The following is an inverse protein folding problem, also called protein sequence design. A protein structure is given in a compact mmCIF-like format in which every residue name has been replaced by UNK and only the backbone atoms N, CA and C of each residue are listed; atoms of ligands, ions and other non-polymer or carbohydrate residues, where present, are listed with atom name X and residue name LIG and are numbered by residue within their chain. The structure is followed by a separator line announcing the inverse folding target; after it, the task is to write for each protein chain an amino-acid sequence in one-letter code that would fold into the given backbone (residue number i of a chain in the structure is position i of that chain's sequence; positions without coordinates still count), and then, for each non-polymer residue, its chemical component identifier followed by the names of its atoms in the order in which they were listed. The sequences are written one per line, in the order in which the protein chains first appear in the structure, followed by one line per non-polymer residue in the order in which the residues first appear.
data_IF_342417681477
#
_entry.id   IF_342417681477
#
_cell.length_a   1.000
_cell.length_b   1.000
_cell.length_c   1.000
_cell.angle_alpha   90.00
_cell.angle_beta   90.00
_cell.angle_gamma   90.00
#
_symmetry.space_group_name_H-M   'P 1'
#
loop_
_entity.id
_entity.type
_entity.pdbx_description
1 polymer ?
#
# COMPACT_ATOMS: atom_id res chain seq x y z
N UNK A 1 -23.54 2.88 19.85
CA UNK A 1 -22.34 3.62 20.36
C UNK A 1 -21.81 3.76 18.34
N UNK A 2 -21.24 5.04 18.15
CA UNK A 2 -21.30 5.50 16.71
C UNK A 2 -19.57 5.48 17.20
N UNK A 3 -18.84 5.24 16.05
CA UNK A 3 -17.11 5.07 15.70
C UNK A 3 -16.58 5.98 15.41
N UNK A 4 -15.52 6.58 15.86
CA UNK A 4 -14.94 8.34 15.19
C UNK A 4 -13.78 8.10 14.94
N UNK A 5 -13.05 8.35 13.97
CA UNK A 5 -11.77 8.59 13.46
C UNK A 5 -11.32 10.02 13.09
N UNK A 6 -10.27 9.98 13.17
CA UNK A 6 -9.26 11.21 12.69
C UNK A 6 -9.28 11.46 11.01
N UNK A 7 -8.95 10.16 10.36
CA UNK A 7 -8.79 9.89 8.94
C UNK A 7 -9.94 8.34 8.91
N UNK A 8 -10.68 8.29 7.64
CA UNK A 8 -11.45 7.37 7.40
C UNK A 8 -11.03 7.10 5.35
N UNK A 9 -10.99 5.79 5.53
CA UNK A 9 -9.89 5.78 4.24
C UNK A 9 -11.18 4.48 3.32
N UNK A 10 -11.69 4.97 2.87
CA UNK A 10 -12.75 4.17 1.76
C UNK A 10 -12.05 3.35 0.25
N UNK A 11 -12.14 2.12 0.42
CA UNK A 11 -11.50 0.99 -0.24
C UNK A 11 -10.29 0.44 0.07
N UNK A 12 -10.40 -0.74 0.33
CA UNK A 12 -9.38 -1.96 1.09
C UNK A 12 -8.23 -2.11 -0.38
N UNK A 13 -8.17 -1.59 -1.38
CA UNK A 13 -7.14 -2.16 -2.51
C UNK A 13 -5.80 -1.65 -1.66
N UNK A 14 -4.29 -1.77 -2.72
CA UNK A 14 -3.25 -1.49 -2.05
C UNK A 14 -3.05 -0.03 -2.03
N UNK A 15 -3.47 0.97 -2.34
CA UNK A 15 -3.48 2.49 -2.66
C UNK A 15 -4.24 2.76 -0.97
N UNK A 16 -5.77 2.28 -0.65
CA UNK A 16 -5.81 2.44 0.52
C UNK A 16 -5.28 1.62 2.21
N UNK A 17 -4.74 0.36 1.88
CA UNK A 17 -3.85 0.01 2.77
C UNK A 17 -2.63 0.62 3.06
N UNK A 18 -1.90 0.90 1.71
CA UNK A 18 -0.35 1.76 1.85
C UNK A 18 -0.80 3.02 2.31
N UNK A 19 -2.06 4.31 2.45
CA UNK A 19 -2.71 4.90 2.91
C UNK A 19 -2.29 4.71 4.46
N UNK A 20 -3.23 3.92 4.60
CA UNK A 20 -3.34 3.19 5.85
C UNK A 20 -2.09 3.35 7.15
N UNK A 21 -1.38 2.19 5.95
CA UNK A 21 0.02 2.00 6.41
C UNK A 21 1.21 3.04 6.81
N UNK A 22 1.10 4.22 6.15
CA UNK A 22 1.78 5.21 5.85
C UNK A 22 1.24 6.17 6.93
N UNK A 23 0.32 6.40 7.17
CA UNK A 23 -0.43 7.57 8.28
C UNK A 23 -0.43 6.86 9.45
N UNK A 24 -0.39 5.45 9.74
CA UNK A 24 -0.06 4.90 10.89
C UNK A 24 1.52 5.06 11.44
N UNK A 25 2.30 4.75 10.21
CA UNK A 25 4.09 5.21 10.42
C UNK A 25 4.61 6.64 10.57
N UNK A 26 3.51 7.51 10.41
CA UNK A 26 3.87 9.11 10.72
C UNK A 26 3.16 9.46 12.07
N UNK A 27 2.59 8.29 12.46
CA UNK A 27 1.82 8.63 14.10
C UNK A 27 0.26 8.82 14.26
N UNK A 28 -0.34 8.48 13.02
CA UNK A 28 -2.07 9.11 13.09
C UNK A 28 -2.15 7.84 13.56
N UNK A 29 -2.83 7.41 14.76
CA UNK A 29 -2.96 6.29 15.47
C UNK A 29 -4.92 5.96 15.58
N UNK A 30 -5.44 6.73 15.03
CA UNK A 30 -7.11 6.95 14.59
C UNK A 30 -7.81 6.98 13.30
N UNK A 31 -6.99 5.80 12.39
CA UNK A 31 -7.27 5.42 11.20
C UNK A 31 -8.37 4.15 10.83
N UNK A 32 -9.72 4.72 10.20
CA UNK A 32 -10.33 3.31 9.91
C UNK A 32 -10.61 3.22 8.26
N UNK A 33 -9.92 1.98 7.98
CA UNK A 33 -9.72 1.71 5.97
C UNK A 33 -11.74 1.00 6.40
N UNK A 34 -12.58 1.33 5.62
CA UNK A 34 -13.92 0.54 5.15
C UNK A 34 -13.75 0.32 3.82
N UNK A 35 -13.78 -0.78 3.88
CA UNK A 35 -13.97 -1.74 2.13
C UNK A 35 -15.08 -3.07 2.31
N UNK A 36 -16.09 -2.88 0.66
CA UNK A 36 -17.43 -3.00 1.04
C UNK A 36 -17.00 -4.87 0.77
N UNK A 37 -15.82 -5.18 0.38
CA UNK A 37 -15.95 -6.78 -0.33
C UNK A 37 -14.98 -6.85 0.80
N UNK A 38 -14.14 -7.80 0.36
CA UNK A 38 -12.69 -8.83 1.08
C UNK A 38 -11.19 -6.93 0.60
N UNK A 39 -10.47 -7.59 1.68
CA UNK A 39 -9.08 -6.32 1.51
C UNK A 39 -8.61 -7.27 -0.18
N UNK A 40 -8.20 -6.29 -0.91
CA UNK A 40 -7.54 -6.42 -2.62
C UNK A 40 -8.38 -6.96 -3.34
N UNK A 41 -9.81 -7.19 -3.10
CA UNK A 41 -10.84 -8.05 -3.77
C UNK A 41 -11.01 -7.22 -5.03
N UNK A 42 -10.74 -6.14 -5.22
CA UNK A 42 -10.80 -5.01 -6.82
C UNK A 42 -9.41 -5.73 -7.37
N UNK A 43 -8.99 -4.53 -8.42
CA UNK A 43 -7.88 -4.32 -9.27
C UNK A 43 -6.68 -4.90 -8.47
N UNK A 44 -6.19 -4.41 -7.33
CA UNK A 44 -5.11 -5.00 -6.90
C UNK A 44 -5.46 -6.88 -6.86
N UNK A 45 -5.90 -7.54 -6.15
CA UNK A 45 -5.76 -8.80 -6.24
C UNK A 45 -5.87 -9.57 -7.26
N UNK A 46 -6.37 -9.23 -8.63
CA UNK A 46 -5.98 -9.25 -10.05
C UNK A 46 -5.06 -9.00 -11.08
N UNK A 47 -4.11 -8.32 -10.06
CA UNK A 47 -2.99 -7.96 -10.77
C UNK A 47 -2.09 -8.52 -11.15
N UNK A 48 -0.98 -8.55 -11.92
CA UNK A 48 -0.16 -9.68 -11.51
C UNK A 48 1.30 -9.03 -11.04
N UNK A 49 1.21 -8.65 -10.20
CA UNK A 49 2.36 -7.92 -9.18
C UNK A 49 3.90 -7.28 -9.84
N UNK A 50 3.67 -7.11 -10.91
CA UNK A 50 5.06 -6.60 -11.40
C UNK A 50 5.14 -4.78 -11.11
N UNK A 51 6.52 -4.54 -11.21
CA UNK A 51 7.02 -2.82 -10.52
C UNK A 51 7.50 -2.82 -11.59
N UNK A 52 7.91 -1.36 -11.78
CA UNK A 52 8.40 -0.83 -13.31
C UNK A 52 8.76 0.35 -12.48
N UNK A 53 9.75 0.94 -13.36
CA UNK A 53 10.85 2.42 -13.17
C UNK A 53 10.09 3.42 -14.75
N UNK A 54 10.12 2.59 -15.43
CA UNK A 54 9.50 3.66 -16.72
C UNK A 54 8.27 3.86 -17.00
N UNK A 55 8.46 5.61 -17.29
CA UNK A 55 6.83 5.99 -17.40
C UNK A 55 7.35 7.04 -18.30
N UNK A 56 5.83 7.71 -18.82
CA UNK A 56 6.03 8.93 -19.70
C UNK A 56 6.39 9.98 -19.68
N UNK A 57 6.59 10.25 -17.75
CA UNK A 57 6.51 11.43 -16.78
C UNK A 57 7.59 11.42 -16.03
N UNK A 58 8.54 12.36 -15.89
CA UNK A 58 9.28 12.16 -14.74
C UNK A 58 8.86 12.31 -13.48
N UNK A 59 7.56 12.98 -13.31
CA UNK A 59 7.30 12.35 -11.77
C UNK A 59 6.94 10.83 -11.53
N UNK A 60 6.38 10.12 -12.41
CA UNK A 60 5.59 8.94 -12.73
C UNK A 60 7.18 7.84 -12.31
N UNK A 61 8.06 8.09 -13.18
CA UNK A 61 9.76 7.51 -12.73
C UNK A 61 10.03 7.41 -11.53
N UNK A 62 10.18 8.73 -10.74
CA UNK A 62 10.03 9.42 -9.62
C UNK A 62 9.10 8.14 -8.69
N UNK A 63 8.00 8.46 -8.57
CA UNK A 63 7.45 7.18 -7.76
C UNK A 63 7.56 5.58 -8.18
N UNK A 64 7.79 5.36 -8.91
CA UNK A 64 8.23 3.86 -9.78
C UNK A 64 9.58 3.62 -9.08
N UNK A 65 10.62 4.55 -9.05
CA UNK A 65 12.04 4.59 -8.13
C UNK A 65 11.77 4.19 -6.42
N UNK A 66 10.83 5.24 -6.43
CA UNK A 66 10.76 5.44 -4.72
C UNK A 66 9.61 3.85 -4.47
N UNK A 67 9.15 3.73 -5.15
CA UNK A 67 8.32 2.11 -4.96
C UNK A 67 8.80 0.94 -4.76
N UNK A 68 9.89 0.68 -5.95
CA UNK A 68 11.55 0.09 -5.86
C UNK A 68 11.80 -0.04 -4.74
N UNK A 69 12.25 1.19 -4.19
CA UNK A 69 12.98 1.18 -3.32
C UNK A 69 12.38 0.54 -2.30
N UNK A 70 11.25 1.10 -1.26
CA UNK A 70 10.45 0.10 -0.58
C UNK A 70 9.80 -1.24 -0.89
N UNK A 71 9.93 -2.18 -2.24
CA UNK A 71 10.22 -3.34 -2.30
C UNK A 71 11.02 -3.89 -1.74
N UNK A 72 12.25 -3.06 -2.44
CA UNK A 72 13.93 -3.93 -2.09
C UNK A 72 13.91 -4.42 -0.24
N UNK A 73 13.37 -3.57 0.37
CA UNK A 73 13.42 -3.69 1.80
C UNK A 73 12.02 -3.98 2.55
N UNK A 74 11.20 -4.93 1.77
CA UNK A 74 9.57 -4.85 2.10
C UNK A 74 9.51 -5.92 3.17
N UNK A 75 10.66 -6.74 3.55
CA UNK A 75 10.49 -8.08 4.42
C UNK A 75 10.79 -7.14 6.04
N UNK A 76 11.87 -6.04 5.60
CA UNK A 76 12.35 -5.63 7.03
C UNK A 76 11.45 -4.37 7.44
N UNK A 77 10.37 -3.83 6.24
CA UNK A 77 9.78 -2.54 6.45
C UNK A 77 8.34 -3.26 6.90
N UNK A 78 7.61 -4.48 6.47
CA UNK A 78 6.70 -4.96 6.97
C UNK A 78 6.84 -6.28 7.89
N UNK A 79 8.04 -7.26 8.37
CA UNK A 79 8.15 -7.70 9.25
C UNK A 79 6.87 -8.85 9.04
N UNK A 80 6.74 -9.51 7.83
CA UNK A 80 5.65 -10.24 7.30
C UNK A 80 5.79 -11.53 7.74
N UNK A 81 4.82 -12.56 8.47
CA UNK A 81 5.03 -14.49 8.37
C UNK A 81 5.66 -14.89 7.71
N UNK A 82 5.23 -14.68 6.57
CA UNK A 82 6.12 -15.37 5.50
C UNK A 82 7.49 -14.56 4.76
N UNK A 83 7.89 -14.50 4.18
CA UNK A 83 8.97 -13.90 3.09
C UNK A 83 8.12 -13.73 1.88
N UNK A 84 8.46 -12.19 1.74
CA UNK A 84 7.66 -11.79 0.70
C UNK A 84 9.15 -12.35 -0.32
N UNK A 85 8.91 -12.74 -1.71
CA UNK A 85 9.61 -12.86 -2.63
C UNK A 85 9.60 -11.87 -3.62
N UNK A 86 10.64 -10.81 -3.55
CA UNK A 86 10.19 -9.89 -4.55
C UNK A 86 11.92 -10.51 -5.78
N UNK A 87 11.83 -10.22 -6.37
CA UNK A 87 12.73 -10.73 -7.89
C UNK A 87 12.17 -9.74 -9.12
N UNK A 88 13.71 -8.92 -9.31
CA UNK A 88 13.56 -8.05 -10.47
C UNK A 88 13.96 -8.16 -12.40
#
# INVERSE_FOLDING_TARGET
MVLTADVVIIGGGIIGCATAYFLAKLGCRNVILLEKEGIASGATGLCTGGVRQQWGTEINCQMGKRGLAFYEKINEELEPEHKILFQQ
#
